data_IF_457746958738
#
_entry.id   IF_457746958738
#
_cell.length_a   1.000
_cell.length_b   1.000
_cell.length_c   1.000
_cell.angle_alpha   90.00
_cell.angle_beta   90.00
_cell.angle_gamma   90.00
#
_symmetry.space_group_name_H-M   'P 1'
#
loop_
_entity.id
_entity.type
_entity.pdbx_description
1 polymer ?
#
# COMPACT_ATOMS: atom_id res chain seq x y z
N UNK A 1 -4.96 8.53 -3.75
CA UNK A 1 -6.11 8.56 -3.45
C UNK A 1 -5.90 8.23 -1.65
N UNK A 2 -7.31 8.64 -0.91
CA UNK A 2 -7.52 8.43 0.17
C UNK A 2 -8.45 7.19 0.72
N UNK A 3 -8.42 6.70 2.01
CA UNK A 3 -9.91 5.18 1.99
C UNK A 3 -10.94 5.69 1.73
N UNK A 4 -11.74 6.96 1.50
CA UNK A 4 -12.74 7.61 1.10
C UNK A 4 -12.82 7.46 -0.38
N UNK A 5 -11.85 7.52 -0.96
CA UNK A 5 -11.85 7.98 -2.55
C UNK A 5 -11.63 5.98 -3.04
N UNK A 6 -11.15 5.03 -2.28
CA UNK A 6 -11.12 4.03 -2.81
C UNK A 6 -11.96 3.23 -2.18
N UNK A 7 -13.23 3.62 -1.41
CA UNK A 7 -14.68 3.10 -0.95
C UNK A 7 -15.57 3.34 -2.59
N UNK A 8 -15.31 4.66 -2.73
CA UNK A 8 -16.14 5.44 -3.91
C UNK A 8 -15.58 4.47 -5.26
N UNK A 9 -14.44 4.55 -5.39
CA UNK A 9 -14.34 3.58 -6.47
C UNK A 9 -14.36 2.00 -6.59
N UNK A 10 -14.64 1.56 -5.60
CA UNK A 10 -14.76 0.22 -5.18
C UNK A 10 -16.49 0.04 -5.41
N UNK A 11 -17.29 1.09 -4.59
CA UNK A 11 -18.40 1.36 -5.05
C UNK A 11 -19.01 1.39 -6.37
N UNK A 12 -18.70 2.08 -7.56
CA UNK A 12 -18.78 1.85 -8.58
C UNK A 12 -18.92 0.62 -9.71
N UNK A 13 -18.13 -0.31 -8.68
CA UNK A 13 -17.82 -1.58 -9.31
C UNK A 13 -18.53 -2.29 -8.98
N UNK A 14 -19.67 -2.01 -7.96
CA UNK A 14 -20.87 -3.17 -7.02
C UNK A 14 -19.91 -3.57 -5.98
N UNK A 15 -18.84 -3.13 -5.86
CA UNK A 15 -17.56 -3.77 -4.63
C UNK A 15 -17.76 -2.95 -3.56
N UNK A 16 -17.37 -3.87 -2.17
CA UNK A 16 -17.38 -2.91 -1.10
C UNK A 16 -15.95 -3.51 -0.11
N UNK A 17 -15.98 -3.28 0.84
CA UNK A 17 -14.60 -3.67 1.26
C UNK A 17 -15.30 -5.12 2.31
N UNK A 18 -16.06 -5.68 2.90
CA UNK A 18 -16.68 -6.50 2.94
C UNK A 18 -16.51 -8.13 2.31
N UNK A 19 -16.44 -7.61 0.62
CA UNK A 19 -16.20 -8.87 -0.25
C UNK A 19 -15.08 -8.58 -0.45
N UNK A 20 -14.17 -7.56 -0.58
CA UNK A 20 -12.98 -7.72 -0.37
C UNK A 20 -12.09 -8.68 0.49
N UNK A 21 -12.48 -8.49 1.75
CA UNK A 21 -12.06 -8.99 2.74
C UNK A 21 -12.40 -10.58 2.70
N UNK A 22 -13.83 -10.79 2.93
CA UNK A 22 -14.12 -12.34 2.26
C UNK A 22 -12.96 -13.16 0.95
N UNK A 23 -13.19 -11.92 -0.26
CA UNK A 23 -12.37 -12.98 -0.87
C UNK A 23 -10.63 -12.71 -1.30
N UNK A 24 -10.09 -12.02 -0.10
CA UNK A 24 -8.53 -11.57 0.71
C UNK A 24 -9.03 -12.77 1.57
N UNK A 25 -9.43 -13.41 2.29
CA UNK A 25 -9.34 -14.21 3.47
C UNK A 25 -8.89 -13.24 4.47
N UNK A 26 -9.12 -12.44 4.74
CA UNK A 26 -8.84 -11.66 5.39
C UNK A 26 -10.21 -10.48 6.71
N UNK A 27 -9.69 -9.63 7.48
CA UNK A 27 -10.53 -9.25 8.06
C UNK A 27 -10.99 -8.11 7.38
N UNK A 28 -12.34 -7.13 7.27
CA UNK A 28 -12.58 -5.69 7.50
C UNK A 28 -11.52 -4.58 7.77
N UNK A 29 -11.79 -5.02 9.07
CA UNK A 29 -10.51 -3.98 9.97
C UNK A 29 -9.59 -3.72 9.18
N UNK A 30 -8.63 -5.24 8.50
CA UNK A 30 -7.14 -5.20 8.00
C UNK A 30 -7.50 -4.33 6.77
N UNK A 31 -8.65 -4.72 5.60
CA UNK A 31 -8.76 -4.13 4.37
C UNK A 31 -8.76 -2.14 4.75
N UNK A 32 -9.85 -2.21 6.03
CA UNK A 32 -9.93 -0.61 6.23
C UNK A 32 -8.59 -0.24 6.76
N UNK A 33 -8.18 -0.86 7.26
CA UNK A 33 -6.51 0.06 8.12
C UNK A 33 -5.65 0.35 6.97
N UNK A 34 -5.41 -0.64 5.66
CA UNK A 34 -4.72 -0.34 4.90
C UNK A 34 -5.41 0.54 4.11
N UNK A 35 -6.46 0.61 3.41
CA UNK A 35 -6.77 1.78 2.68
C UNK A 35 -7.05 3.13 3.50
N UNK A 36 -7.11 2.97 4.29
CA UNK A 36 -6.67 4.67 5.28
C UNK A 36 -5.23 4.80 5.51
N UNK A 37 -4.42 3.53 5.11
CA UNK A 37 -2.93 3.97 5.74
C UNK A 37 -2.66 4.16 6.87
N UNK A 38 -3.50 2.94 7.95
CA UNK A 38 -3.26 2.64 9.42
C UNK A 38 -2.56 2.02 9.56
N UNK A 39 -2.56 1.06 8.99
CA UNK A 39 -1.60 -0.26 8.60
C UNK A 39 -1.01 -0.40 7.43
N UNK A 40 0.40 -0.81 6.59
CA UNK A 40 1.33 -0.98 5.61
C UNK A 40 1.17 -2.39 5.38
N UNK A 41 0.47 -2.49 4.69
CA UNK A 41 0.79 -4.10 4.18
C UNK A 41 0.48 -3.99 2.58
N UNK A 42 1.30 -4.42 1.75
CA UNK A 42 2.00 -4.15 0.80
C UNK A 42 0.72 -5.48 -0.42
N UNK A 43 1.11 -6.93 -0.07
CA UNK A 43 -0.17 -7.97 -0.27
C UNK A 43 -1.80 -7.11 -0.65
N UNK A 44 -2.30 -6.96 1.02
CA UNK A 44 -3.42 -6.16 1.11
C UNK A 44 -3.85 -4.97 -0.15
N UNK A 45 -2.50 -3.93 -0.17
CA UNK A 45 -2.73 -2.68 -0.84
C UNK A 45 -2.97 -3.26 -2.78
N UNK A 46 -1.81 -4.34 -3.25
CA UNK A 46 -1.92 -4.66 -4.68
C UNK A 46 -3.43 -5.54 -4.28
N UNK A 47 -4.10 -6.33 -3.48
CA UNK A 47 -5.38 -6.38 -4.01
C UNK A 47 -6.38 -5.35 -3.98
N UNK A 48 -6.44 -4.48 -3.05
CA UNK A 48 -7.13 -3.34 -3.12
C UNK A 48 -6.99 -2.35 -4.32
N UNK A 49 -6.05 -2.32 -5.28
CA UNK A 49 -5.44 -1.59 -6.50
C UNK A 49 -6.29 -2.16 -7.54
N UNK A 50 -6.03 -3.61 -7.61
CA UNK A 50 -6.70 -4.55 -8.21
C UNK A 50 -8.53 -4.59 -8.37
N UNK A 51 -8.52 -4.10 -7.61
CA UNK A 51 -10.40 -4.66 -7.14
C UNK A 51 -10.70 -2.81 -7.35
N UNK A 52 -9.95 -1.98 -7.16
CA UNK A 52 -10.22 -0.28 -7.74
C UNK A 52 -10.26 -0.29 -9.11
N UNK A 53 -8.93 -1.11 -9.76
CA UNK A 53 -9.27 -1.14 -10.84
C UNK A 53 -7.76 -0.21 -11.48
N UNK A 54 -7.05 0.29 -10.69
CA UNK A 54 -5.95 1.82 -11.20
C UNK A 54 -4.87 1.04 -10.65
N UNK A 55 -3.70 1.99 -11.03
CA UNK A 55 -2.30 1.51 -11.14
C UNK A 55 -2.09 1.54 -9.60
N UNK A 56 -1.46 0.47 -8.52
CA UNK A 56 -0.96 0.45 -7.23
C UNK A 56 -0.11 1.62 -7.11
N UNK A 57 0.82 2.86 -7.71
CA UNK A 57 1.38 3.76 -7.70
C UNK A 57 0.20 4.99 -7.79
N UNK A 58 -0.70 4.58 -7.98
CA UNK A 58 -2.05 5.46 -8.14
C UNK A 58 -2.84 5.90 -7.16
N UNK A 59 -3.04 4.60 -6.66
CA UNK A 59 -3.98 4.16 -5.63
C UNK A 59 -3.32 4.40 -3.77
N UNK A 60 -1.76 3.99 -4.01
CA UNK A 60 -0.88 3.95 -2.85
C UNK A 60 0.87 4.51 -3.23
N UNK A 61 0.57 5.66 -3.93
CA UNK A 61 2.00 6.51 -4.05
C UNK A 61 2.86 6.69 -2.76
N UNK A 62 2.99 6.36 -1.42
CA UNK A 62 3.12 6.39 -0.53
C UNK A 62 4.11 4.96 -0.62
N UNK A 63 4.02 4.08 -1.13
CA UNK A 63 4.98 2.75 -1.19
C UNK A 63 5.90 2.75 -2.13
N UNK A 64 5.70 3.67 -3.03
CA UNK A 64 6.83 4.34 -4.23
C UNK A 64 7.84 4.84 -3.54
N UNK A 65 7.41 5.84 -2.73
CA UNK A 65 8.12 6.38 -1.89
C UNK A 65 8.60 6.18 -0.97
N UNK A 66 8.53 5.39 -0.11
CA UNK A 66 9.09 4.33 1.03
C UNK A 66 10.45 3.23 0.20
N UNK A 67 10.17 2.50 -0.82
CA UNK A 67 10.99 2.24 -1.49
C UNK A 67 11.83 2.97 -1.81
N UNK A 68 11.66 4.02 -2.83
CA UNK A 68 12.55 4.90 -2.86
C UNK A 68 13.74 5.36 -1.76
N UNK A 69 12.80 5.56 -0.43
CA UNK A 69 13.63 6.27 0.78
C UNK A 69 14.72 5.01 1.45
N UNK A 70 13.92 3.44 1.34
CA UNK A 70 14.73 2.64 1.48
C UNK A 70 15.93 2.32 0.57
N UNK A 71 15.72 2.54 -0.51
CA UNK A 71 17.26 2.03 -1.34
C UNK A 71 18.45 3.36 -1.19
N UNK A 72 17.58 4.45 -0.86
CA UNK A 72 19.00 5.93 -0.54
C UNK A 72 19.01 5.52 0.88
N UNK A 73 18.51 5.38 1.38
CA UNK A 73 19.27 4.28 2.56
C UNK A 73 19.96 3.54 2.94
N UNK A 74 19.96 2.19 1.94
CA UNK A 74 20.40 1.58 1.80
C UNK A 74 21.74 2.06 1.51
N UNK A 75 21.85 2.59 0.55
CA UNK A 75 23.21 3.46 -0.26
C UNK A 75 23.89 4.25 1.07
N UNK A 76 23.35 4.99 1.34
CA UNK A 76 24.10 5.77 2.30
C UNK A 76 24.67 5.06 3.49
N UNK A 77 23.82 3.80 3.95
CA UNK A 77 24.48 2.54 4.94
C UNK A 77 25.76 2.14 4.46
N UNK A 78 25.56 2.04 3.25
CA UNK A 78 27.00 0.89 2.46
C UNK A 78 28.13 2.16 2.11
N UNK A 79 27.78 3.37 1.76
CA UNK A 79 28.82 4.40 2.15
C UNK A 79 29.36 4.90 3.39
N UNK A 80 28.26 5.11 4.25
CA UNK A 80 28.79 5.03 5.68
C UNK A 80 29.92 4.25 6.00
N UNK A 81 29.33 2.85 5.87
CA UNK A 81 29.68 1.33 6.33
C UNK A 81 31.47 1.35 6.13
N UNK A 82 31.58 2.02 4.44
CA UNK A 82 33.52 2.25 3.60
C UNK A 82 33.90 3.10 5.05
N UNK A 83 33.66 4.43 5.40
CA UNK A 83 34.01 4.97 6.10
C UNK A 83 34.77 4.41 7.50
N UNK A 84 33.60 4.09 8.09
CA UNK A 84 33.47 3.76 9.69
C UNK A 84 34.55 2.26 9.93
N UNK A 85 34.30 1.57 8.62
CA UNK A 85 35.27 0.11 8.56
C UNK A 85 36.81 0.46 7.99
N UNK A 86 37.16 1.50 7.54
CA UNK A 86 38.36 1.42 7.15
C UNK A 86 39.29 1.81 7.72
#
# INVERSE_FOLDING_TARGET
MNGREILQALKQKQLNFALLANACNTSISHISNVANRTTVSKPIATKIARAVGKPFSEVFPEYVEREIAKRRRADKVKELAKIVNA
#
